data_IF_569557958643
#
_entry.id   IF_569557958643
#
_cell.length_a   1.000
_cell.length_b   1.000
_cell.length_c   1.000
_cell.angle_alpha   90.00
_cell.angle_beta   90.00
_cell.angle_gamma   90.00
#
_symmetry.space_group_name_H-M   'P 1'
#
loop_
_entity.id
_entity.type
_entity.pdbx_description
1 polymer ?
#
# COMPACT_ATOMS: atom_id res chain seq x y z
N UNK A 1 44.33 -51.28 40.29
CA UNK A 1 43.54 -49.98 39.51
C UNK A 1 42.21 -50.82 40.77
N UNK A 2 42.12 -48.93 41.98
CA UNK A 2 41.68 -49.26 42.75
C UNK A 2 39.82 -48.44 42.22
N UNK A 3 39.08 -49.80 42.45
CA UNK A 3 37.48 -49.46 41.74
C UNK A 3 36.47 -48.11 42.28
N UNK A 4 37.08 -47.70 43.62
CA UNK A 4 37.12 -46.32 44.14
C UNK A 4 37.30 -45.46 43.10
N UNK A 5 38.64 -45.41 42.60
CA UNK A 5 38.86 -44.38 41.99
C UNK A 5 38.55 -44.12 40.60
N UNK A 6 37.90 -45.07 40.03
CA UNK A 6 37.14 -45.33 38.72
C UNK A 6 35.67 -44.67 38.48
N UNK A 7 35.21 -44.62 39.86
CA UNK A 7 33.87 -44.46 40.40
C UNK A 7 33.61 -43.17 40.53
N UNK A 8 35.00 -42.32 41.15
CA UNK A 8 35.33 -40.68 41.07
C UNK A 8 35.20 -40.58 39.85
N UNK A 9 35.73 -41.06 38.70
CA UNK A 9 36.54 -40.62 37.76
C UNK A 9 34.71 -40.38 36.66
N UNK A 10 33.94 -41.00 37.22
CA UNK A 10 32.62 -41.27 36.22
C UNK A 10 31.70 -40.23 36.97
N UNK A 11 31.85 -40.09 38.31
CA UNK A 11 30.86 -39.21 38.87
C UNK A 11 31.51 -37.42 38.51
N UNK A 12 32.82 -37.34 38.41
CA UNK A 12 33.25 -36.56 37.83
C UNK A 12 32.96 -35.83 36.38
N UNK A 13 32.96 -37.17 35.47
CA UNK A 13 32.76 -36.94 34.31
C UNK A 13 31.30 -36.70 33.90
N UNK A 14 30.39 -36.95 34.97
CA UNK A 14 28.53 -37.17 34.98
C UNK A 14 28.17 -35.58 35.03
N UNK A 15 28.73 -35.04 35.89
CA UNK A 15 29.19 -33.14 36.38
C UNK A 15 29.62 -32.76 35.22
N UNK A 16 30.63 -32.38 34.43
CA UNK A 16 30.70 -31.92 33.55
C UNK A 16 30.25 -32.16 32.48
N UNK A 17 29.56 -33.39 32.27
CA UNK A 17 27.93 -33.33 31.32
C UNK A 17 27.29 -32.83 31.15
N UNK A 18 26.86 -33.15 32.81
CA UNK A 18 25.38 -32.26 33.26
C UNK A 18 25.91 -30.61 33.32
N UNK A 19 26.71 -29.96 33.55
CA UNK A 19 26.81 -28.51 33.06
C UNK A 19 26.91 -28.13 31.95
N UNK A 20 28.00 -28.81 30.80
CA UNK A 20 28.37 -28.79 29.67
C UNK A 20 26.64 -28.68 28.93
N UNK A 21 25.44 -30.25 29.27
CA UNK A 21 24.18 -29.65 28.65
C UNK A 21 23.18 -28.27 29.39
N UNK A 22 24.03 -28.45 30.42
CA UNK A 22 22.49 -26.51 30.69
C UNK A 22 23.45 -25.88 29.84
N UNK A 23 24.79 -25.48 29.80
CA UNK A 23 25.30 -24.36 29.02
C UNK A 23 24.38 -24.38 27.87
N UNK A 24 24.91 -25.28 27.04
CA UNK A 24 24.27 -25.78 25.34
C UNK A 24 22.68 -25.19 25.78
N UNK A 25 21.67 -25.67 26.63
CA UNK A 25 20.31 -25.20 26.58
C UNK A 25 20.87 -23.89 26.92
N UNK A 26 21.27 -23.35 27.60
CA UNK A 26 21.13 -21.78 27.81
C UNK A 26 21.24 -20.93 26.36
N UNK A 27 22.59 -21.57 25.93
CA UNK A 27 22.74 -21.20 24.64
C UNK A 27 21.91 -21.13 23.57
N UNK A 28 21.38 -22.16 23.69
CA UNK A 28 19.99 -22.82 22.14
C UNK A 28 19.10 -21.63 22.81
N UNK A 29 18.72 -21.32 23.78
CA UNK A 29 17.59 -20.50 24.52
C UNK A 29 17.74 -18.59 24.40
N UNK A 30 19.10 -18.04 24.14
CA UNK A 30 19.26 -17.25 23.75
C UNK A 30 19.18 -16.78 22.84
N UNK A 31 20.04 -17.86 21.57
CA UNK A 31 19.69 -17.75 20.72
C UNK A 31 18.89 -17.43 19.78
N UNK A 32 17.98 -18.52 20.12
CA UNK A 32 16.81 -18.56 19.62
C UNK A 32 15.70 -17.33 19.98
N UNK A 33 16.08 -16.74 21.22
CA UNK A 33 15.60 -15.12 21.64
C UNK A 33 15.97 -14.27 20.66
N UNK A 34 17.62 -14.43 20.28
CA UNK A 34 18.01 -13.17 19.56
C UNK A 34 17.18 -13.37 17.94
N UNK A 35 17.06 -14.94 17.60
CA UNK A 35 16.74 -14.88 16.16
C UNK A 35 15.37 -14.80 16.36
N UNK A 36 14.35 -15.06 17.20
CA UNK A 36 13.19 -14.16 17.31
C UNK A 36 13.08 -12.50 17.40
N UNK A 37 13.94 -12.17 18.09
CA UNK A 37 14.08 -10.47 17.78
C UNK A 37 14.42 -9.90 16.55
N UNK A 38 15.69 -10.69 15.96
CA UNK A 38 15.43 -10.26 14.61
C UNK A 38 14.74 -10.19 13.40
N UNK A 39 13.73 -11.33 13.52
CA UNK A 39 12.47 -11.88 13.25
C UNK A 39 11.63 -10.69 13.32
N UNK A 40 11.03 -10.44 14.67
CA UNK A 40 10.39 -8.93 14.29
C UNK A 40 10.92 -7.70 14.24
N UNK A 41 12.15 -7.56 14.43
CA UNK A 41 12.56 -6.36 13.54
C UNK A 41 12.14 -6.48 12.15
N UNK A 42 12.39 -7.14 11.57
CA UNK A 42 12.60 -7.74 10.09
C UNK A 42 10.96 -7.04 9.45
N UNK A 43 10.16 -8.12 10.46
CA UNK A 43 8.85 -7.86 9.86
C UNK A 43 8.19 -6.57 9.85
N UNK A 44 8.33 -5.89 11.14
CA UNK A 44 8.10 -5.03 11.18
C UNK A 44 8.64 -3.62 10.31
N UNK A 45 9.99 -3.63 9.88
CA UNK A 45 10.70 -2.96 8.65
C UNK A 45 9.74 -2.93 7.53
N UNK A 46 9.33 -4.52 7.44
CA UNK A 46 8.63 -5.02 5.76
C UNK A 46 7.32 -4.70 6.41
N UNK A 47 6.39 -4.46 7.26
CA UNK A 47 5.01 -3.84 7.26
C UNK A 47 5.23 -2.47 6.91
N UNK A 48 6.36 -1.42 7.10
CA UNK A 48 6.50 0.02 7.44
C UNK A 48 6.42 0.11 6.04
N UNK A 49 7.61 -1.06 5.07
CA UNK A 49 7.83 -0.54 3.80
C UNK A 49 6.52 -0.72 2.78
N UNK A 50 5.53 -1.47 3.12
CA UNK A 50 4.14 -2.26 2.78
C UNK A 50 3.67 -1.04 2.73
N UNK A 51 3.32 -0.73 3.95
CA UNK A 51 2.46 0.63 4.18
C UNK A 51 3.11 2.20 2.89
N UNK A 52 4.31 1.95 3.51
CA UNK A 52 4.80 3.23 2.09
C UNK A 52 4.61 3.04 0.87
N UNK A 53 4.48 1.91 0.72
CA UNK A 53 4.39 1.47 -1.08
C UNK A 53 3.35 1.86 -0.99
N UNK A 54 1.91 1.13 -0.44
CA UNK A 54 0.58 0.56 -0.24
C UNK A 54 0.20 2.33 -0.18
N UNK A 55 0.69 3.25 0.91
CA UNK A 55 0.35 4.70 0.54
C UNK A 55 0.78 5.66 -0.75
N UNK A 56 1.74 5.52 -1.30
CA UNK A 56 2.17 5.87 -2.58
C UNK A 56 1.83 5.59 -3.84
N UNK A 57 1.10 4.15 -4.23
CA UNK A 57 0.31 3.76 -4.64
C UNK A 57 -1.40 4.41 -5.22
N UNK A 58 -1.70 4.32 -3.71
CA UNK A 58 -2.94 5.14 -3.80
C UNK A 58 -2.98 6.65 -4.17
N UNK A 59 -1.68 7.12 -3.73
CA UNK A 59 -1.98 8.77 -4.09
C UNK A 59 -1.55 8.76 -5.51
N UNK A 60 -0.61 8.19 -5.96
CA UNK A 60 -0.62 8.12 -7.69
C UNK A 60 -1.80 8.02 -8.16
N UNK A 61 -2.60 6.71 -7.65
CA UNK A 61 -3.82 6.37 -7.94
C UNK A 61 -4.99 7.77 -8.27
N UNK A 62 -4.69 8.10 -7.18
CA UNK A 62 -6.37 9.12 -6.85
C UNK A 62 -5.73 10.43 -8.10
N UNK A 63 -4.38 10.86 -7.79
CA UNK A 63 -3.75 11.97 -8.55
C UNK A 63 -4.26 11.48 -10.37
N UNK A 64 -4.28 9.91 -10.68
CA UNK A 64 -4.48 9.84 -12.18
C UNK A 64 -6.21 9.68 -12.24
N UNK A 65 -6.79 9.69 -11.27
CA UNK A 65 -8.30 9.46 -11.23
C UNK A 65 -8.75 11.12 -11.40
N UNK A 66 -7.56 12.04 -10.93
CA UNK A 66 -8.79 13.31 -10.38
C UNK A 66 -8.53 13.96 -11.65
N UNK A 67 -6.72 13.93 -12.56
CA UNK A 67 -6.69 14.38 -13.64
C UNK A 67 -7.64 13.76 -15.30
N UNK A 68 -7.86 12.20 -14.88
CA UNK A 68 -8.99 12.06 -15.67
C UNK A 68 -10.68 12.73 -15.48
N UNK A 69 -10.75 12.75 -14.44
CA UNK A 69 -12.16 13.52 -13.99
C UNK A 69 -12.11 14.81 -14.47
N UNK A 70 -10.81 15.78 -14.33
CA UNK A 70 -10.73 16.99 -14.64
C UNK A 70 -10.86 17.16 -16.07
N UNK A 71 -10.59 15.98 -17.20
CA UNK A 71 -10.08 15.97 -18.77
C UNK A 71 -12.25 15.90 -18.78
N UNK A 72 -12.03 15.13 -18.45
CA UNK A 72 -13.67 14.51 -18.64
C UNK A 72 -14.89 15.46 -18.31
N UNK A 73 -14.91 16.27 -17.21
CA UNK A 73 -15.63 17.57 -16.80
C UNK A 73 -15.26 18.86 -18.27
N UNK A 74 -14.07 18.64 -18.44
CA UNK A 74 -13.61 19.98 -19.21
C UNK A 74 -14.25 19.46 -21.26
N UNK A 75 -14.43 18.34 -21.38
CA UNK A 75 -15.20 17.88 -22.69
C UNK A 75 -16.42 18.29 -22.48
N UNK A 76 -16.66 17.81 -21.36
CA UNK A 76 -18.55 17.70 -21.24
C UNK A 76 -18.50 19.39 -21.31
N UNK A 77 -18.02 19.87 -20.56
CA UNK A 77 -18.37 21.34 -20.71
C UNK A 77 -18.18 22.01 -21.87
N UNK A 78 -17.14 21.50 -22.25
CA UNK A 78 -16.89 21.76 -24.37
C UNK A 78 -17.92 21.42 -25.00
N UNK A 79 -18.32 20.84 -24.88
CA UNK A 79 -20.01 19.73 -25.95
C UNK A 79 -21.18 20.74 -25.71
N UNK A 80 -20.87 20.52 -24.37
CA UNK A 80 -22.46 21.54 -23.40
C UNK A 80 -22.36 23.12 -24.01
N UNK A 81 -21.28 23.65 -24.30
CA UNK A 81 -20.97 24.95 -25.22
C UNK A 81 -21.50 24.86 -26.50
N UNK A 82 -20.81 23.65 -26.80
CA UNK A 82 -21.16 23.78 -28.26
C UNK A 82 -22.37 23.90 -28.81
N UNK A 83 -22.86 22.62 -28.03
CA UNK A 83 -24.68 22.75 -27.97
C UNK A 83 -25.50 23.45 -27.90
N UNK A 84 -25.09 24.58 -26.87
CA UNK A 84 -25.23 26.14 -26.53
C UNK A 84 -25.33 26.60 -27.58
N UNK A 85 -24.31 26.71 -28.31
CA UNK A 85 -24.22 27.60 -29.09
C UNK A 85 -25.15 27.21 -30.38
N UNK A 86 -25.19 26.22 -30.98
CA UNK A 86 -25.88 25.61 -32.05
C UNK A 86 -27.26 26.17 -31.66
N UNK A 87 -27.76 25.52 -30.47
CA UNK A 87 -29.19 26.20 -30.39
C UNK A 87 -29.36 27.36 -30.59
N UNK A 88 -28.68 28.37 -29.82
CA UNK A 88 -28.82 29.55 -30.17
C UNK A 88 -28.99 30.28 -31.54
N UNK A 89 -27.83 29.87 -32.67
CA UNK A 89 -28.40 30.25 -33.87
C UNK A 89 -29.49 29.59 -34.48
N UNK A 90 -30.25 28.47 -34.30
CA UNK A 90 -31.26 27.96 -34.54
C UNK A 90 -32.48 28.60 -34.01
N UNK A 91 -32.51 29.09 -33.11
CA UNK A 91 -33.09 30.02 -32.18
C UNK A 91 -33.49 31.27 -32.86
N UNK A 92 -32.10 32.66 -33.02
CA UNK A 92 -32.09 33.56 -33.68
C UNK A 92 -32.66 33.27 -35.05
N UNK A 93 -32.29 32.01 -35.84
CA UNK A 93 -32.77 32.02 -37.56
C UNK A 93 -34.73 31.75 -37.30
N UNK A 94 -35.01 31.27 -36.21
CA UNK A 94 -36.64 31.02 -36.01
C UNK A 94 -37.41 32.26 -35.90
N UNK A 95 -36.48 32.80 -35.24
CA UNK A 95 -36.99 34.11 -34.63
C UNK A 95 -37.05 34.86 -36.18
N UNK A 96 -36.04 35.61 -36.70
CA UNK A 96 -36.29 36.25 -38.03
C UNK A 96 -37.17 35.61 -38.75
N UNK A 97 -37.40 34.21 -39.07
CA UNK A 97 -38.15 34.21 -40.01
C UNK A 97 -39.29 34.24 -39.53
N UNK A 98 -40.00 34.23 -37.96
CA UNK A 98 -41.04 34.73 -37.42
C UNK A 98 -41.15 36.19 -37.52
N UNK A 99 -40.70 37.03 -37.47
CA UNK A 99 -40.28 38.07 -37.42
C UNK A 99 -40.39 39.14 -39.31
N UNK A 100 -39.60 38.06 -40.16
CA UNK A 100 -40.13 38.63 -41.50
C UNK A 100 -41.43 37.90 -41.78
N UNK A 101 -42.48 36.87 -41.34
CA UNK A 101 -43.78 36.53 -41.58
C UNK A 101 -44.71 37.61 -41.03
N UNK A 102 -44.22 38.15 -39.27
CA UNK A 102 -45.26 39.18 -39.01
C UNK A 102 -45.55 40.20 -39.30
N UNK A 103 -44.23 40.65 -39.67
CA UNK A 103 -43.93 42.14 -40.47
C UNK A 103 -43.25 42.79 -41.38
N UNK A 104 -42.73 41.56 -42.32
CA UNK A 104 -42.18 41.52 -43.51
C UNK A 104 -43.49 41.74 -44.78
N UNK A 105 -44.57 41.46 -44.30
CA UNK A 105 -45.89 41.69 -45.28
C UNK A 105 -45.98 42.77 -44.75
N UNK A 106 -45.71 44.43 -45.16
CA UNK A 106 -46.10 45.65 -45.64
C UNK A 106 -44.75 46.24 -46.94
#
# INVERSE_FOLDING_TARGET
MNTIDEVKRIEQAAKELEASFDDKMKEMVDQTEQKISEMKETIESDLQEYQNEQNLATEKKLDQLKQQLQKETSEEMDALKSNYHTKKDQLVDIVIEEVMKQYGNS
#
